data_IF_987278561333
#
_entry.id   IF_987278561333
#
_cell.length_a   1.000
_cell.length_b   1.000
_cell.length_c   1.000
_cell.angle_alpha   90.00
_cell.angle_beta   90.00
_cell.angle_gamma   90.00
#
_symmetry.space_group_name_H-M   'P 1'
#
loop_
_entity.id
_entity.type
_entity.pdbx_description
1 polymer ?
#
# COMPACT_ATOMS: atom_id res chain seq x y z
N UNK A 1 9.00 -8.74 25.40
CA UNK A 1 8.33 -8.24 24.84
C UNK A 1 8.86 -9.34 23.66
N UNK A 2 7.31 -9.65 22.93
CA UNK A 2 7.10 -10.05 21.79
C UNK A 2 7.57 -9.49 20.32
N UNK A 3 8.38 -10.11 20.02
CA UNK A 3 8.65 -9.57 18.57
C UNK A 3 7.32 -8.97 17.83
N UNK A 4 6.86 -7.92 16.89
CA UNK A 4 6.22 -8.44 15.95
C UNK A 4 6.34 -8.76 14.40
N UNK A 5 6.02 -9.36 13.73
CA UNK A 5 6.80 -10.14 12.58
C UNK A 5 6.48 -8.52 11.78
N UNK A 6 7.50 -8.29 10.96
CA UNK A 6 7.98 -7.49 9.96
C UNK A 6 8.03 -8.05 8.18
N UNK A 7 7.34 -7.59 7.66
CA UNK A 7 7.24 -8.08 6.09
C UNK A 7 8.05 -7.00 5.36
N UNK A 8 9.27 -7.50 4.31
CA UNK A 8 10.00 -6.64 3.46
C UNK A 8 9.85 -7.12 2.39
N UNK A 9 9.59 -6.32 1.32
CA UNK A 9 9.81 -6.93 -0.22
C UNK A 9 9.93 -5.97 -1.10
N UNK A 10 11.14 -5.78 -2.22
CA UNK A 10 12.49 -5.27 -3.03
C UNK A 10 11.79 -5.56 -4.24
N UNK A 11 11.02 -4.68 -5.03
CA UNK A 11 10.70 -4.88 -6.04
C UNK A 11 12.10 -4.27 -7.08
N UNK A 12 12.17 -3.85 -8.55
CA UNK A 12 12.98 -3.17 -9.00
C UNK A 12 12.22 -2.60 -10.38
N UNK A 13 12.40 -1.74 -10.75
CA UNK A 13 11.31 -1.08 -11.55
C UNK A 13 12.14 0.41 -12.44
N UNK A 14 11.63 0.18 -14.17
CA UNK A 14 12.65 0.60 -14.97
C UNK A 14 11.67 2.18 -15.25
N UNK A 15 11.57 3.12 -13.54
CA UNK A 15 10.68 4.55 -14.18
C UNK A 15 12.02 5.06 -13.36
N UNK A 16 11.95 6.63 -13.14
CA UNK A 16 13.00 7.72 -11.91
C UNK A 16 12.22 7.29 -11.11
N UNK A 17 12.94 7.91 -10.10
CA UNK A 17 11.92 8.15 -8.79
C UNK A 17 10.91 8.93 -8.67
N UNK A 18 10.90 10.13 -9.22
CA UNK A 18 9.47 10.79 -9.60
C UNK A 18 8.46 10.03 -9.79
N UNK A 19 8.36 9.30 -10.96
CA UNK A 19 7.42 8.36 -10.92
C UNK A 19 6.63 7.36 -10.69
N UNK A 20 7.46 7.20 -9.50
CA UNK A 20 7.35 6.09 -8.22
C UNK A 20 7.10 7.03 -7.38
N UNK A 21 7.00 7.74 -6.57
CA UNK A 21 6.77 8.61 -5.41
C UNK A 21 5.43 8.91 -6.35
N UNK A 22 5.07 9.62 -7.56
CA UNK A 22 3.88 10.36 -7.84
C UNK A 22 2.41 8.77 -8.13
N UNK A 23 3.29 7.47 -8.25
CA UNK A 23 2.63 6.96 -8.71
C UNK A 23 2.09 6.10 -7.14
N UNK A 24 2.76 6.64 -6.06
CA UNK A 24 2.45 6.06 -4.64
C UNK A 24 1.28 7.03 -4.32
N UNK A 25 1.65 8.38 -4.75
CA UNK A 25 0.66 9.62 -4.15
C UNK A 25 -0.26 10.66 -4.30
N UNK A 26 -0.86 10.18 -6.08
CA UNK A 26 -1.39 10.74 -6.74
C UNK A 26 -2.71 8.94 -6.80
N UNK A 27 -4.08 10.15 -6.24
CA UNK A 27 -5.34 9.14 -6.16
C UNK A 27 -5.37 8.68 -7.98
N UNK A 28 -5.55 9.15 -8.74
CA UNK A 28 -6.26 8.84 -10.02
C UNK A 28 -4.92 7.43 -10.25
N UNK A 29 -4.15 7.67 -10.14
CA UNK A 29 -2.43 6.77 -10.63
C UNK A 29 -3.06 5.27 -9.65
N UNK A 30 -3.33 5.64 -8.27
CA UNK A 30 -3.11 4.71 -6.81
C UNK A 30 -4.59 3.75 -7.88
N UNK A 31 -5.52 4.29 -8.14
CA UNK A 31 -7.14 3.97 -8.79
C UNK A 31 -6.42 2.92 -9.66
N UNK A 32 -5.92 3.03 -10.49
CA UNK A 32 -5.26 2.21 -11.68
C UNK A 32 -4.49 1.23 -11.54
N UNK A 33 -4.21 0.78 -10.33
CA UNK A 33 -3.51 -0.41 -10.09
C UNK A 33 -3.78 -1.25 -8.98
N UNK A 34 -4.17 0.00 -8.02
CA UNK A 34 -4.27 -0.68 -6.43
C UNK A 34 -5.45 -1.58 -5.44
N UNK A 35 -5.84 -2.79 -6.50
CA UNK A 35 -6.73 -3.24 -6.27
C UNK A 35 -8.25 -2.70 -6.38
N UNK A 36 -8.25 -2.11 -6.65
CA UNK A 36 -9.50 -1.61 -6.71
C UNK A 36 -9.94 -0.10 -5.76
N UNK A 37 -8.69 0.69 -5.50
CA UNK A 37 -8.57 1.43 -4.20
C UNK A 37 -8.24 2.66 -4.92
N UNK A 38 -8.08 4.06 -4.22
CA UNK A 38 -7.09 4.88 -4.68
C UNK A 38 -6.56 5.37 -3.26
N UNK A 39 -5.31 5.65 -3.29
CA UNK A 39 -4.81 6.27 -1.95
C UNK A 39 -5.27 8.01 -2.20
N UNK A 40 -5.62 8.70 -1.05
CA UNK A 40 -5.63 10.23 -0.88
C UNK A 40 -5.17 10.50 0.42
N UNK A 41 -4.31 11.64 0.26
CA UNK A 41 -3.86 12.34 1.27
C UNK A 41 -3.48 13.83 0.77
N UNK A 42 -2.98 14.51 2.10
CA UNK A 42 -2.24 15.79 1.36
C UNK A 42 -0.62 15.45 1.17
N UNK A 43 -0.42 14.70 1.90
CA UNK A 43 0.81 13.93 1.74
C UNK A 43 2.15 14.55 2.80
N UNK A 44 1.36 15.58 3.43
CA UNK A 44 2.69 16.18 4.14
C UNK A 44 2.85 15.57 5.71
N UNK A 45 3.73 15.78 6.35
CA UNK A 45 3.78 15.09 8.06
C UNK A 45 2.70 15.43 8.87
N UNK A 46 2.08 14.45 9.69
CA UNK A 46 0.79 14.62 10.61
C UNK A 46 -0.48 14.61 9.51
N UNK A 47 -0.36 14.84 8.02
CA UNK A 47 -1.49 14.47 7.35
C UNK A 47 -2.21 13.13 7.33
N UNK A 48 -3.28 12.89 7.26
CA UNK A 48 -4.42 11.78 7.57
C UNK A 48 -4.50 11.19 5.70
N UNK A 49 -4.73 9.87 5.72
CA UNK A 49 -4.46 9.29 4.66
C UNK A 49 -5.48 8.33 4.53
N UNK A 50 -6.02 8.04 3.86
CA UNK A 50 -6.87 7.00 3.52
C UNK A 50 -6.74 5.89 2.10
N UNK A 51 -7.62 4.72 2.15
CA UNK A 51 -7.18 4.03 1.04
C UNK A 51 -8.54 3.77 1.14
N UNK A 52 -9.54 4.07 -0.12
CA UNK A 52 -10.70 4.57 -0.12
C UNK A 52 -10.66 3.39 -1.65
N UNK A 53 -12.27 3.16 -1.51
CA UNK A 53 -12.80 2.00 -2.77
C UNK A 53 -13.30 2.85 -3.81
N UNK A 54 -13.04 2.64 -5.11
CA UNK A 54 -13.54 3.27 -6.18
C UNK A 54 -14.75 2.70 -6.58
N UNK A 55 -15.20 2.21 -5.75
CA UNK A 55 -16.53 1.76 -6.02
C UNK A 55 -18.29 2.75 -5.73
N UNK A 56 -17.41 4.03 -5.50
CA UNK A 56 -18.62 5.39 -5.11
C UNK A 56 -19.16 5.46 -3.83
N UNK A 57 -18.93 4.05 -3.05
CA UNK A 57 -19.36 3.66 -1.59
C UNK A 57 -18.88 4.69 -0.53
N UNK A 58 -17.41 5.39 -0.64
CA UNK A 58 -17.03 6.07 0.08
C UNK A 58 -16.59 5.78 1.44
N UNK A 59 -16.25 3.89 1.34
CA UNK A 59 -15.61 3.16 2.10
C UNK A 59 -14.27 3.42 2.15
N UNK A 60 -13.41 3.57 3.22
CA UNK A 60 -11.79 3.27 3.19
C UNK A 60 -11.71 1.93 3.86
N UNK A 61 -10.88 0.90 3.45
CA UNK A 61 -10.48 -0.18 4.03
C UNK A 61 -9.04 -0.01 4.93
N UNK A 62 -8.48 1.13 4.52
CA UNK A 62 -7.62 1.16 5.53
C UNK A 62 -7.49 2.84 5.35
N UNK A 63 -6.64 3.10 7.25
CA UNK A 63 -6.21 4.69 7.51
C UNK A 63 -4.87 5.05 8.19
N UNK A 64 -4.58 6.34 8.00
CA UNK A 64 -3.14 5.73 8.89
C UNK A 64 -3.53 7.59 8.85
N UNK A 65 -1.63 8.09 9.32
CA UNK A 65 -1.25 9.08 9.43
C UNK A 65 0.23 9.00 8.39
N UNK A 66 0.81 10.08 7.61
CA UNK A 66 2.03 10.43 7.35
C UNK A 66 2.17 10.69 8.44
N UNK A 67 3.84 9.98 8.43
CA UNK A 67 5.11 10.00 9.57
C UNK A 67 5.90 11.18 9.13
N UNK A 68 6.03 10.46 7.74
CA UNK A 68 7.55 10.73 7.01
C UNK A 68 7.12 11.09 5.43
N UNK A 69 7.47 12.35 4.69
CA UNK A 69 7.27 12.59 3.13
C UNK A 69 8.45 13.22 3.00
N UNK A 70 9.61 12.69 2.20
CA UNK A 70 10.97 13.34 1.86
C UNK A 70 10.59 12.70 0.51
N UNK A 71 9.78 13.76 -1.01
CA UNK A 71 9.79 13.39 -1.94
C UNK A 71 11.36 13.50 -2.56
N UNK A 72 11.91 12.55 -3.52
CA UNK A 72 10.70 11.55 -4.21
C UNK A 72 11.98 10.29 -3.62
N UNK A 73 12.08 10.41 -2.66
CA UNK A 73 13.38 9.42 -1.64
C UNK A 73 12.53 8.28 -0.86
N UNK A 74 11.71 9.04 0.14
CA UNK A 74 10.90 7.50 1.28
C UNK A 74 9.50 8.43 1.53
N UNK A 75 8.65 7.25 1.96
CA UNK A 75 7.49 7.93 2.45
C UNK A 75 6.96 6.85 3.58
N UNK A 76 7.03 7.05 5.13
CA UNK A 76 6.37 6.76 6.00
C UNK A 76 5.15 6.99 6.10
N UNK A 77 3.79 5.63 6.63
CA UNK A 77 2.94 6.10 6.79
C UNK A 77 2.47 5.13 8.15
N UNK A 78 1.43 5.31 9.44
CA UNK A 78 0.89 4.27 9.30
C UNK A 78 -0.39 3.47 9.21
N UNK A 79 -0.56 2.39 9.12
CA UNK A 79 -1.72 1.87 8.31
C UNK A 79 -2.79 0.87 9.44
N UNK A 80 -3.63 0.81 9.48
CA UNK A 80 -4.76 0.05 10.02
C UNK A 80 -6.15 0.27 9.63
N UNK A 81 -7.15 -0.80 9.62
CA UNK A 81 -8.08 -0.70 9.04
C UNK A 81 -8.89 -0.05 9.58
N UNK A 82 -9.90 0.92 9.50
CA UNK A 82 -10.67 1.38 10.14
C UNK A 82 -11.77 1.19 11.53
N UNK A 83 -11.94 0.05 11.71
CA UNK A 83 -12.16 -0.81 12.73
C UNK A 83 -11.68 -1.60 13.25
N UNK A 84 -10.27 -1.81 12.90
CA UNK A 84 -9.21 -2.48 13.87
C UNK A 84 -9.20 -1.89 15.40
N UNK A 85 -9.05 -2.76 16.14
CA UNK A 85 -8.71 -2.64 17.76
C UNK A 85 -7.33 -3.35 17.66
N UNK A 86 -6.42 -2.16 17.88
CA UNK A 86 -4.74 -2.25 18.01
C UNK A 86 -4.41 -1.77 19.08
N UNK A 87 -4.51 -2.66 20.59
CA UNK A 87 -3.62 -2.01 21.69
C UNK A 87 -2.01 -1.70 21.51
N UNK A 88 -1.04 -2.41 20.63
CA UNK A 88 0.05 -2.25 20.02
C UNK A 88 0.20 -0.72 18.95
N UNK A 89 -0.95 -0.41 18.65
CA UNK A 89 -0.70 1.03 17.90
C UNK A 89 -1.06 0.23 16.45
N UNK A 90 -0.86 1.24 15.46
CA UNK A 90 -1.12 0.73 13.77
C UNK A 90 0.23 0.32 13.40
N UNK A 91 0.42 -0.63 11.99
CA UNK A 91 1.11 -0.62 11.99
C UNK A 91 2.03 0.35 11.03
N UNK A 92 3.23 0.13 10.59
CA UNK A 92 3.85 1.41 10.11
C UNK A 92 4.54 0.41 8.71
N UNK A 93 4.01 0.93 7.81
CA UNK A 93 4.96 1.06 6.32
C UNK A 93 5.67 2.58 5.83
N UNK A 94 6.75 1.85 5.32
CA UNK A 94 8.11 2.76 4.76
C UNK A 94 8.00 1.75 3.10
N UNK A 95 8.40 3.21 2.22
CA UNK A 95 8.59 3.40 1.24
C UNK A 95 9.88 3.96 0.89
N UNK A 96 10.60 2.83 0.51
CA UNK A 96 12.04 3.88 0.18
C UNK A 96 12.47 3.31 -1.24
N UNK A 97 13.01 4.90 -1.99
CA UNK A 97 12.87 4.72 -3.11
C UNK A 97 14.43 5.32 -4.12
N UNK A 98 14.91 4.33 -4.46
CA UNK A 98 16.74 4.38 -4.46
C UNK A 98 16.71 4.05 -6.43
N UNK A 99 17.51 4.84 -6.57
CA UNK A 99 17.70 5.41 -8.15
C UNK A 99 19.02 4.49 -8.40
N UNK A 100 19.19 3.71 -9.50
CA UNK A 100 20.53 3.53 -9.60
C UNK A 100 20.34 2.99 -11.43
N UNK A 101 21.06 4.10 -12.23
CA UNK A 101 20.68 4.10 -13.08
C UNK A 101 19.36 4.39 -13.98
N UNK A 102 18.80 3.51 -15.39
CA UNK A 102 17.51 4.05 -15.51
C UNK A 102 16.44 2.83 -14.36
N UNK A 103 17.01 2.66 -13.43
CA UNK A 103 15.61 1.89 -12.60
C UNK A 103 15.83 2.63 -11.07
N UNK A 104 14.58 2.21 -10.51
CA UNK A 104 14.28 2.49 -9.43
C UNK A 104 14.22 0.83 -8.64
N UNK A 105 15.14 1.00 -7.18
CA UNK A 105 14.41 -0.21 -6.44
C UNK A 105 13.88 0.54 -5.43
N UNK A 106 12.91 0.06 -5.09
CA UNK A 106 11.63 0.27 -4.09
C UNK A 106 11.23 -0.80 -3.19
N UNK A 107 11.68 -0.49 -1.79
CA UNK A 107 11.38 -1.03 -0.85
C UNK A 107 10.39 -0.98 -0.22
N UNK A 108 9.62 -2.27 0.10
CA UNK A 108 8.20 -2.04 1.18
C UNK A 108 8.66 -2.51 2.51
N UNK A 109 8.72 -1.83 3.49
CA UNK A 109 8.65 -2.38 5.25
C UNK A 109 7.60 -1.91 5.76
N UNK A 110 6.96 -3.13 6.14
CA UNK A 110 5.59 -3.46 6.77
C UNK A 110 5.97 -4.02 8.26
N UNK A 111 5.94 -3.19 9.26
CA UNK A 111 6.45 -3.32 10.57
C UNK A 111 5.00 -3.55 11.83
N UNK A 112 4.92 -4.15 12.60
CA UNK A 112 4.39 -4.17 13.68
C UNK A 112 2.55 -4.72 13.50
N UNK A 113 3.23 -5.52 12.69
CA UNK A 113 1.75 -6.48 11.91
C UNK A 113 1.22 -7.12 13.30
N UNK A 114 0.11 -7.41 13.18
CA UNK A 114 -1.35 -7.68 14.48
C UNK A 114 -0.83 -9.05 14.99
N UNK A 115 -0.58 -9.80 14.01
CA UNK A 115 -0.47 -11.41 14.22
C UNK A 115 -0.17 -11.84 12.79
N UNK A 116 -0.18 -12.96 13.08
CA UNK A 116 -0.08 -14.05 11.99
C UNK A 116 -0.89 -14.24 10.34
N UNK A 117 -2.07 -13.70 10.60
CA UNK A 117 -3.02 -13.75 9.73
C UNK A 117 -3.25 -12.62 8.93
N UNK A 118 -2.35 -11.37 9.54
CA UNK A 118 -2.33 -10.07 8.80
C UNK A 118 -0.72 -9.89 7.82
N UNK A 119 0.59 -11.13 8.95
CA UNK A 119 1.50 -11.22 8.20
C UNK A 119 1.09 -12.27 6.67
N UNK A 120 0.09 -12.97 6.58
CA UNK A 120 -0.40 -14.08 5.46
C UNK A 120 -1.31 -12.91 4.62
N UNK A 121 -2.21 -11.86 4.85
CA UNK A 121 -2.43 -11.00 4.03
C UNK A 121 -1.64 -10.18 3.22
N UNK A 122 -0.60 -9.72 3.97
CA UNK A 122 0.06 -8.25 3.24
C UNK A 122 1.17 -9.33 3.06
N UNK A 123 1.72 -10.33 3.13
CA UNK A 123 3.07 -11.28 2.08
C UNK A 123 2.35 -11.88 0.81
N UNK A 124 0.34 -11.66 0.71
CA UNK A 124 -0.20 -11.90 -0.22
C UNK A 124 -0.24 -10.42 -1.07
N UNK A 125 -0.48 -9.69 -0.49
CA UNK A 125 -0.84 -7.66 -0.82
C UNK A 125 -0.16 -7.29 -1.88
N UNK A 126 1.12 -7.15 -0.76
CA UNK A 126 2.43 -6.42 -1.42
C UNK A 126 2.77 -6.84 -2.51
N UNK A 127 3.13 -8.22 -3.09
CA UNK A 127 3.62 -8.63 -3.94
C UNK A 127 2.51 -8.55 -5.25
N UNK A 128 1.31 -8.65 -4.92
CA UNK A 128 0.21 -8.21 -6.18
C UNK A 128 -0.03 -6.80 -6.58
N UNK A 129 0.15 -5.56 -5.43
CA UNK A 129 -0.09 -4.19 -5.32
C UNK A 129 0.91 -4.08 -6.56
N UNK A 130 2.43 -4.19 -6.04
CA UNK A 130 3.62 -3.97 -6.78
C UNK A 130 3.89 -4.29 -8.42
N UNK A 131 3.56 -5.79 -8.22
CA UNK A 131 3.62 -6.53 -9.99
C UNK A 131 3.20 -5.50 -10.84
N UNK A 132 1.51 -4.86 -10.22
CA UNK A 132 0.53 -3.84 -11.15
C UNK A 132 1.45 -2.72 -10.83
N UNK A 133 1.85 -2.23 -10.01
CA UNK A 133 2.31 -1.21 -10.09
C UNK A 133 3.94 -0.79 -11.17
N UNK A 134 4.88 -2.10 -11.04
CA UNK A 134 5.72 -2.35 -11.99
C UNK A 134 5.45 -2.31 -13.61
N UNK A 135 4.34 -3.14 -13.91
CA UNK A 135 3.95 -3.10 -14.96
C UNK A 135 3.21 -1.94 -15.78
N UNK A 136 2.56 -1.83 -14.92
CA UNK A 136 1.60 0.10 -14.57
C UNK A 136 2.79 1.11 -15.33
N UNK A 137 3.70 1.35 -14.59
CA UNK A 137 5.34 1.81 -14.55
C UNK A 137 5.38 1.54 -15.74
N UNK A 138 5.89 0.37 -16.05
CA UNK A 138 6.86 -0.05 -17.45
C UNK A 138 6.28 0.22 -19.02
N UNK A 139 4.97 -0.09 -18.94
CA UNK A 139 4.29 -0.31 -20.17
C UNK A 139 3.20 0.63 -20.28
N UNK A 140 2.59 1.36 -18.92
CA UNK A 140 1.66 2.48 -19.23
C UNK A 140 0.87 1.32 -19.02
N UNK A 141 0.29 -0.31 -18.96
CA UNK A 141 -0.43 -0.89 -18.53
C UNK A 141 -0.30 -1.50 -17.86
N UNK A 142 -1.97 -1.74 -16.69
CA UNK A 142 -1.76 -2.77 -15.90
C UNK A 142 -2.00 -4.07 -16.13
N UNK A 143 -1.60 -5.67 -15.26
CA UNK A 143 -1.22 -6.49 -15.82
C UNK A 143 -3.21 -6.75 -16.14
N UNK A 144 -3.03 -7.80 -17.01
CA UNK A 144 -4.64 -8.33 -17.34
C UNK A 144 -5.92 -8.79 -16.64
N UNK A 145 -5.39 -9.35 -15.70
CA UNK A 145 -5.79 -9.80 -14.13
C UNK A 145 -5.50 -9.20 -13.23
N UNK A 146 -6.05 -8.63 -12.08
CA UNK A 146 -5.71 -7.84 -10.66
C UNK A 146 -5.00 -9.53 -9.84
N UNK A 147 -3.88 -9.35 -9.28
CA UNK A 147 -3.01 -10.55 -8.80
C UNK A 147 -4.14 -11.10 -7.35
N UNK A 148 -4.82 -10.12 -7.20
CA UNK A 148 -5.37 -9.87 -5.91
C UNK A 148 -6.72 -10.70 -5.97
N UNK A 149 -6.86 -10.99 -7.39
CA UNK A 149 -8.21 -12.10 -7.61
C UNK A 149 -7.46 -13.67 -7.11
N UNK A 150 -6.84 -13.57 -7.38
CA UNK A 150 -6.23 -14.97 -6.90
C UNK A 150 -6.62 -15.40 -5.08
N UNK A 151 -6.47 -14.05 -4.60
CA UNK A 151 -6.29 -14.00 -2.93
C UNK A 151 -7.93 -13.53 -2.71
N UNK A 152 -9.32 -14.01 -3.57
CA UNK A 152 -10.92 -13.17 -3.62
C UNK A 152 -11.07 -13.52 -2.10
N UNK A 153 -11.45 -14.74 -1.73
CA UNK A 153 -11.81 -15.00 -0.49
C UNK A 153 -11.25 -14.01 0.85
N UNK A 154 -9.99 -13.94 1.07
CA UNK A 154 -9.24 -13.14 2.16
C UNK A 154 -9.77 -11.90 2.19
N UNK A 155 -9.16 -11.44 0.85
CA UNK A 155 -9.79 -10.05 0.38
C UNK A 155 -11.07 -9.58 0.65
N UNK A 156 -11.94 -10.44 0.81
CA UNK A 156 -14.01 -10.34 0.56
C UNK A 156 -13.87 -10.25 2.20
N UNK A 157 -13.27 -11.48 2.80
CA UNK A 157 -13.61 -11.05 4.28
C UNK A 157 -12.97 -9.76 5.18
N UNK A 158 -12.12 -9.47 4.87
CA UNK A 158 -11.17 -8.00 4.90
C UNK A 158 -12.65 -6.85 4.54
N UNK A 159 -12.90 -7.03 3.85
CA UNK A 159 -13.64 -5.80 2.98
C UNK A 159 -15.23 -6.08 3.91
N UNK A 160 -15.82 -7.21 3.81
CA UNK A 160 -17.05 -7.38 5.15
C UNK A 160 -16.91 -6.75 6.08
N UNK A 161 -15.13 -6.86 7.15
CA UNK A 161 -15.52 -6.05 8.21
C UNK A 161 -15.58 -5.05 8.06
N UNK A 162 -14.93 -4.29 7.02
CA UNK A 162 -14.94 -2.84 7.03
C UNK A 162 -16.33 -2.39 6.45
N UNK A 163 -17.33 -3.07 5.93
CA UNK A 163 -18.27 -2.78 5.43
C UNK A 163 -19.47 -2.41 6.95
N UNK A 164 -20.20 -0.88 6.63
CA UNK A 164 -21.44 -0.62 7.50
C UNK A 164 -21.80 -1.48 8.13
N UNK A 165 -22.33 -1.85 9.30
CA UNK A 165 -23.40 -2.58 9.80
C UNK A 165 -24.71 -1.65 10.10
#
# INVERSE_FOLDING_TARGET
>A
MTDRPTFVYVTFIQATPEQVWHALTDADVTAEYWAEHCNISDWQVGSAWEHLRTDGSGIADLVGTVLEAVPPKRLVITRTGPNDERPAGPGRVTFDIEPHGDIVRLTVTHENLSDDAEYVLVSAGWPSVLANLKTFLETGRVLPQGPWEMYAEMRAARMAFNDPK
#
